data_IF_532467675422
#
_entry.id   IF_532467675422
#
_cell.length_a   1.000
_cell.length_b   1.000
_cell.length_c   1.000
_cell.angle_alpha   90.00
_cell.angle_beta   90.00
_cell.angle_gamma   90.00
#
_symmetry.space_group_name_H-M   'P 1'
#
loop_
_entity.id
_entity.type
_entity.pdbx_description
1 polymer ?
#
# COMPACT_ATOMS: atom_id res chain seq x y z
N UNK A 1 -27.86 26.37 1.31
CA UNK A 1 -27.58 27.58 1.71
C UNK A 1 -25.80 27.44 2.25
N UNK A 2 -24.51 27.52 2.03
CA UNK A 2 -23.68 27.61 2.50
C UNK A 2 -22.96 28.61 2.47
N UNK A 3 -22.88 29.70 3.61
CA UNK A 3 -22.83 30.93 3.80
C UNK A 3 -21.13 31.29 3.98
N UNK A 4 -20.63 32.10 2.71
CA UNK A 4 -19.30 32.24 2.73
C UNK A 4 -19.42 33.41 3.68
N UNK A 5 -18.33 33.36 4.81
CA UNK A 5 -17.99 33.98 5.90
C UNK A 5 -16.62 34.81 5.61
N UNK A 6 -16.48 35.99 5.06
CA UNK A 6 -15.12 36.44 4.85
C UNK A 6 -14.46 37.07 6.35
N UNK A 7 -12.97 36.20 6.67
CA UNK A 7 -12.40 36.28 7.67
C UNK A 7 -11.15 37.26 7.35
N UNK A 8 -11.66 38.57 7.85
CA UNK A 8 -10.78 39.46 7.66
C UNK A 8 -9.15 39.37 8.42
N UNK A 9 -9.02 38.63 9.62
CA UNK A 9 -7.85 37.76 10.30
C UNK A 9 -7.13 37.04 9.31
N UNK A 10 -5.56 37.25 9.28
CA UNK A 10 -4.88 36.91 8.59
C UNK A 10 -4.28 35.26 9.57
N UNK A 11 -4.61 35.45 10.81
CA UNK A 11 -4.04 34.22 11.47
C UNK A 11 -5.65 33.42 12.10
N UNK A 12 -6.28 33.90 11.80
CA UNK A 12 -7.18 33.43 12.00
C UNK A 12 -7.71 32.62 10.47
N UNK A 13 -7.72 33.16 9.41
CA UNK A 13 -7.54 32.70 7.91
C UNK A 13 -6.84 31.33 8.18
N UNK A 14 -5.11 31.64 8.39
CA UNK A 14 -4.31 30.32 8.75
C UNK A 14 -4.96 29.16 9.18
N UNK A 15 -5.77 29.44 10.48
CA UNK A 15 -5.89 28.21 11.44
C UNK A 15 -7.15 27.69 10.67
N UNK A 16 -7.80 28.49 9.78
CA UNK A 16 -8.82 27.80 9.48
C UNK A 16 -8.37 27.01 7.96
N UNK A 17 -7.71 27.33 7.49
CA UNK A 17 -7.01 26.46 6.33
C UNK A 17 -6.16 25.40 6.76
N UNK A 18 -5.38 25.65 7.69
CA UNK A 18 -4.49 24.23 8.17
C UNK A 18 -6.10 23.56 8.83
N UNK A 19 -6.99 23.78 9.30
CA UNK A 19 -7.86 22.84 9.99
C UNK A 19 -8.71 22.31 8.77
N UNK A 20 -8.90 23.28 7.38
CA UNK A 20 -9.38 22.18 6.48
C UNK A 20 -8.79 21.16 5.75
N UNK A 21 -7.12 21.73 5.56
CA UNK A 21 -6.16 20.53 5.08
C UNK A 21 -6.12 18.96 6.20
N UNK A 22 -5.96 19.14 7.15
CA UNK A 22 -6.98 17.75 8.15
C UNK A 22 -8.06 17.44 7.99
N UNK A 23 -8.95 17.84 7.47
CA UNK A 23 -10.24 17.49 7.19
C UNK A 23 -10.15 16.73 5.46
N UNK A 24 -9.39 17.37 4.97
CA UNK A 24 -9.71 16.97 3.67
C UNK A 24 -8.53 16.21 3.42
N UNK A 25 -7.52 15.54 4.68
CA UNK A 25 -6.56 14.93 4.42
C UNK A 25 -6.54 13.07 5.18
N UNK A 26 -7.98 13.64 5.74
CA UNK A 26 -8.57 11.92 6.47
C UNK A 26 -9.72 11.63 5.11
N UNK A 27 -9.99 12.63 4.80
CA UNK A 27 -11.25 11.95 3.05
C UNK A 27 -10.53 11.64 2.31
N UNK A 28 -9.10 12.07 1.87
CA UNK A 28 -8.27 11.37 0.46
C UNK A 28 -7.78 9.84 1.27
N UNK A 29 -7.49 9.96 2.54
CA UNK A 29 -6.70 8.72 3.27
C UNK A 29 -8.00 7.83 3.26
N UNK A 30 -9.37 8.06 3.71
CA UNK A 30 -10.14 6.99 3.83
C UNK A 30 -10.60 6.16 2.24
N UNK A 31 -10.42 7.38 1.06
CA UNK A 31 -10.92 7.29 -0.15
C UNK A 31 -9.72 5.93 -0.62
N UNK A 32 -8.06 6.63 -0.43
CA UNK A 32 -7.01 6.06 -1.08
C UNK A 32 -6.71 4.34 -0.43
N UNK A 33 -7.74 4.38 0.87
CA UNK A 33 -7.80 3.15 1.96
C UNK A 33 -8.51 2.02 0.94
N UNK A 34 -9.71 2.07 0.81
CA UNK A 34 -11.45 2.02 0.70
C UNK A 34 -10.76 1.27 -0.68
N UNK A 35 -10.27 2.03 -1.91
CA UNK A 35 -10.21 1.72 -3.27
C UNK A 35 -8.48 0.89 -3.79
N UNK A 36 -7.76 1.04 -2.52
CA UNK A 36 -6.63 0.03 -2.25
C UNK A 36 -5.92 0.38 -3.85
N UNK A 37 -4.72 -0.32 -4.63
CA UNK A 37 -4.38 -0.89 -5.76
C UNK A 37 -3.78 0.47 -6.13
N UNK A 38 -4.37 1.01 -7.70
CA UNK A 38 -3.56 2.30 -8.15
C UNK A 38 -3.75 3.44 -7.19
N UNK A 39 -4.90 3.26 -6.36
CA UNK A 39 -4.95 4.77 -5.46
C UNK A 39 -4.10 4.66 -4.28
N UNK A 40 -3.44 4.13 -3.60
CA UNK A 40 -2.41 3.62 -2.87
C UNK A 40 -0.92 4.21 -3.38
N UNK A 41 -1.10 4.17 -5.09
CA UNK A 41 -0.03 4.36 -5.76
C UNK A 41 0.19 5.84 -5.74
N UNK A 42 -1.13 6.45 -6.16
CA UNK A 42 -1.30 7.66 -5.82
C UNK A 42 -1.48 8.40 -4.62
N UNK A 43 -1.27 7.78 -3.52
CA UNK A 43 -1.17 8.09 -2.06
C UNK A 43 0.40 8.44 -1.92
N UNK A 44 1.04 7.05 -2.44
CA UNK A 44 2.61 7.65 -2.20
C UNK A 44 3.17 8.32 -2.82
N UNK A 45 2.68 9.10 -3.99
CA UNK A 45 3.08 10.23 -5.02
C UNK A 45 2.58 11.80 -4.13
N UNK A 46 1.92 11.90 -3.73
CA UNK A 46 0.89 12.90 -3.23
C UNK A 46 2.02 13.08 -1.89
N UNK A 47 1.79 12.15 -0.88
CA UNK A 47 2.51 11.75 0.39
C UNK A 47 3.85 11.90 0.50
N UNK A 48 4.49 12.47 -0.90
CA UNK A 48 5.88 12.66 -0.44
C UNK A 48 6.06 14.25 -0.06
N UNK A 49 7.11 14.69 0.95
CA UNK A 49 7.08 15.93 1.36
C UNK A 49 7.04 16.76 0.13
N UNK A 50 7.21 18.09 0.28
CA UNK A 50 6.56 19.52 -1.11
C UNK A 50 5.87 19.26 -1.79
N UNK A 51 4.61 17.77 -2.40
CA UNK A 51 4.22 17.77 -2.81
C UNK A 51 2.47 18.16 -2.47
N UNK A 52 2.05 18.22 -1.19
CA UNK A 52 1.40 18.33 -0.83
C UNK A 52 0.98 19.29 0.30
N UNK A 53 -0.10 19.81 1.03
CA UNK A 53 0.58 20.34 2.54
C UNK A 53 0.67 19.21 3.28
N UNK A 54 1.41 19.44 4.18
CA UNK A 54 1.66 18.81 5.66
C UNK A 54 1.26 17.66 6.47
N UNK A 55 -0.18 18.41 6.49
CA UNK A 55 -1.35 17.52 7.15
C UNK A 55 -1.77 16.08 6.05
N UNK A 56 -1.35 16.48 4.65
CA UNK A 56 -1.82 15.40 3.50
C UNK A 56 -0.71 14.05 4.16
N UNK A 57 0.52 14.87 3.56
CA UNK A 57 1.77 14.01 3.37
C UNK A 57 1.84 13.26 4.98
N UNK A 58 1.47 13.91 6.61
CA UNK A 58 1.78 12.79 7.54
C UNK A 58 0.86 11.67 7.61
N UNK A 59 -0.44 12.18 6.74
CA UNK A 59 -1.63 10.98 6.92
C UNK A 59 -1.83 10.09 5.86
N UNK A 60 -1.13 10.49 4.61
CA UNK A 60 -0.67 9.63 3.64
C UNK A 60 0.03 8.76 3.66
N UNK A 61 1.33 8.87 4.28
CA UNK A 61 2.76 7.89 4.35
C UNK A 61 2.20 6.82 5.19
N UNK A 62 0.91 7.20 6.71
CA UNK A 62 0.74 5.61 7.21
C UNK A 62 0.01 4.85 6.16
N UNK A 63 -0.47 4.80 5.00
CA UNK A 63 -1.12 4.35 4.13
C UNK A 63 0.04 3.02 3.20
N UNK A 64 0.96 3.15 3.37
CA UNK A 64 2.14 2.72 2.38
C UNK A 64 2.85 2.53 3.30
N UNK A 65 3.26 3.11 4.63
CA UNK A 65 4.38 3.15 5.59
C UNK A 65 4.16 1.48 6.12
N UNK A 66 3.20 1.15 5.97
CA UNK A 66 3.02 -0.02 7.03
C UNK A 66 1.88 -0.97 6.51
N UNK A 67 2.55 -1.54 5.65
CA UNK A 67 2.03 -3.36 4.18
C UNK A 67 2.83 -3.91 5.73
N UNK A 68 2.15 -4.62 6.56
CA UNK A 68 2.23 -5.74 6.86
C UNK A 68 2.60 -6.92 5.80
N UNK A 69 3.74 -7.72 6.39
CA UNK A 69 3.80 -8.69 5.28
C UNK A 69 2.55 -9.71 4.81
N UNK A 70 1.99 -9.58 4.07
CA UNK A 70 0.99 -10.42 2.98
C UNK A 70 1.46 -11.74 3.93
N UNK A 71 0.54 -12.87 4.58
CA UNK A 71 1.15 -13.87 5.20
C UNK A 71 1.19 -15.23 3.92
N UNK A 72 2.25 -15.75 4.16
CA UNK A 72 3.45 -16.86 3.91
C UNK A 72 2.27 -17.82 2.75
N UNK A 73 0.75 -18.20 3.61
CA UNK A 73 0.22 -19.24 2.93
C UNK A 73 -0.53 -17.95 1.64
N UNK A 74 -0.63 -16.73 1.54
CA UNK A 74 -1.23 -16.14 0.45
C UNK A 74 0.14 -16.10 -0.67
N UNK A 75 1.50 -16.15 -0.64
CA UNK A 75 2.61 -15.80 -1.13
C UNK A 75 2.65 -17.08 -1.83
N UNK A 76 2.36 -18.28 -0.66
CA UNK A 76 2.59 -19.38 -1.56
C UNK A 76 1.79 -19.92 -2.92
N UNK A 77 0.00 -19.73 -2.19
CA UNK A 77 -0.95 -19.87 -3.38
C UNK A 77 -0.93 -18.83 -4.65
N UNK A 78 0.20 -17.95 -4.52
CA UNK A 78 0.04 -16.61 -5.93
C UNK A 78 1.76 -17.76 -6.80
N UNK A 79 2.24 -18.07 -6.00
CA UNK A 79 3.42 -18.34 -6.31
C UNK A 79 3.07 -19.97 -7.32
N UNK A 80 2.29 -20.92 -6.66
CA UNK A 80 1.71 -22.30 -7.03
C UNK A 80 1.30 -22.11 -8.29
N UNK A 81 0.12 -20.65 -8.23
CA UNK A 81 -0.90 -20.63 -9.14
C UNK A 81 -0.27 -20.10 -10.58
N UNK A 82 0.81 -18.98 -10.57
CA UNK A 82 1.86 -18.49 -11.81
C UNK A 82 2.82 -19.31 -12.44
N UNK A 83 3.59 -20.32 -11.64
CA UNK A 83 4.02 -20.86 -11.63
C UNK A 83 3.30 -22.58 -12.51
N UNK A 84 2.66 -22.95 -12.11
CA UNK A 84 1.49 -23.97 -12.44
C UNK A 84 2.07 -25.27 -11.40
N UNK A 85 3.27 -25.05 -10.94
CA UNK A 85 3.70 -26.30 -9.79
C UNK A 85 3.81 -26.29 -8.91
N UNK A 86 3.87 -26.58 -7.52
CA UNK A 86 4.26 -26.79 -5.98
C UNK A 86 5.50 -25.84 -5.85
N UNK A 87 5.49 -25.47 -4.62
CA UNK A 87 6.30 -24.51 -4.89
C UNK A 87 7.95 -25.96 -3.82
N UNK A 88 7.61 -26.79 -3.79
CA UNK A 88 8.34 -27.95 -3.55
C UNK A 88 9.31 -28.46 -4.64
N UNK A 89 8.46 -28.70 -5.92
CA UNK A 89 9.12 -28.95 -7.26
C UNK A 89 9.59 -27.99 -8.02
N UNK A 90 10.20 -26.51 -7.44
CA UNK A 90 10.95 -25.92 -7.87
C UNK A 90 11.65 -25.20 -7.08
N UNK A 91 11.61 -24.91 -5.66
CA UNK A 91 12.73 -24.92 -4.77
C UNK A 91 12.95 -25.45 -4.19
N UNK A 92 14.33 -25.51 -3.79
CA UNK A 92 15.63 -26.55 -3.35
C UNK A 92 15.32 -25.72 -1.51
N UNK A 93 15.14 -24.08 -1.67
CA UNK A 93 15.13 -23.81 -0.13
C UNK A 93 14.11 -22.67 -1.03
N UNK A 94 13.21 -22.14 0.09
CA UNK A 94 12.90 -21.04 0.11
C UNK A 94 12.39 -19.77 1.20
N UNK A 95 12.73 -19.19 1.65
CA UNK A 95 12.78 -18.31 3.29
C UNK A 95 11.64 -17.78 2.92
N UNK A 96 10.92 -18.12 3.73
CA UNK A 96 9.22 -17.91 4.36
C UNK A 96 9.52 -16.49 4.87
N UNK A 97 10.51 -15.83 5.62
CA UNK A 97 10.98 -14.25 6.05
C UNK A 97 11.13 -13.29 5.07
N UNK A 98 10.49 -12.48 4.45
CA UNK A 98 11.20 -11.22 3.70
C UNK A 98 11.94 -10.93 4.11
N UNK A 99 13.06 -10.50 2.62
CA UNK A 99 14.20 -9.77 2.73
C UNK A 99 13.70 -8.37 2.98
N UNK A 100 12.63 -7.87 2.57
CA UNK A 100 11.92 -6.62 2.57
C UNK A 100 10.50 -7.17 1.57
N UNK A 101 9.61 -6.19 2.35
CA UNK A 101 8.12 -5.17 1.65
C UNK A 101 8.60 -4.34 1.02
N UNK A 102 8.00 -4.17 -0.33
CA UNK A 102 7.62 -2.86 -0.95
C UNK A 102 6.17 -2.62 -1.06
N UNK A 103 5.19 -1.73 -1.55
CA UNK A 103 4.07 -1.27 -1.17
C UNK A 103 3.18 -2.40 -2.08
N UNK A 104 3.90 -3.12 -3.10
CA UNK A 104 2.98 -4.03 -3.64
C UNK A 104 3.82 -5.57 -4.19
N UNK A 105 4.99 -5.78 -3.27
CA UNK A 105 5.43 -6.83 -3.61
C UNK A 105 6.46 -7.21 -2.33
N UNK A 106 6.66 -8.66 -1.95
CA UNK A 106 7.24 -8.62 -1.31
C UNK A 106 8.63 -9.58 -2.03
N UNK A 107 10.09 -9.47 -1.57
CA UNK A 107 11.26 -10.23 -1.91
C UNK A 107 11.66 -10.90 -0.93
N UNK A 108 11.44 -11.96 -1.74
CA UNK A 108 11.79 -14.06 -0.62
C UNK A 108 13.77 -13.99 -1.27
N UNK A 109 14.24 -14.63 -0.45
CA UNK A 109 15.49 -15.34 -0.88
C UNK A 109 15.02 -16.81 -0.88
N UNK A 110 15.62 -17.75 -1.63
CA UNK A 110 15.30 -18.67 -2.42
C UNK A 110 16.38 -19.54 -3.57
N UNK A 111 16.55 -20.63 -3.63
CA UNK A 111 17.52 -21.65 -4.44
C UNK A 111 16.28 -22.67 -5.10
N UNK A 112 16.79 -22.54 -6.47
CA UNK A 112 16.26 -23.54 -7.53
C UNK A 112 16.85 -24.83 -7.20
N UNK A 113 15.46 -25.99 -7.63
CA UNK A 113 16.17 -27.30 -7.43
C UNK A 113 17.71 -27.35 -8.79
N UNK A 114 18.83 -27.82 -8.12
CA UNK A 114 19.71 -28.04 -9.13
C UNK A 114 20.75 -26.69 -9.43
N UNK A 115 20.27 -25.97 -8.74
CA UNK A 115 21.17 -24.48 -8.48
C UNK A 115 22.14 -24.68 -7.50
N UNK A 116 23.48 -24.05 -7.37
CA UNK A 116 24.16 -23.75 -6.82
C UNK A 116 24.01 -22.52 -6.02
N UNK A 117 23.51 -21.48 -6.61
CA UNK A 117 23.50 -20.24 -6.19
C UNK A 117 21.87 -19.86 -5.35
N UNK A 118 21.75 -19.02 -4.33
CA UNK A 118 20.53 -18.17 -4.24
C UNK A 118 19.91 -17.37 -5.48
N UNK A 119 18.63 -17.20 -5.32
CA UNK A 119 18.00 -16.17 -6.81
C UNK A 119 16.54 -15.64 -5.65
N UNK A 120 16.33 -14.16 -5.97
CA UNK A 120 15.10 -13.50 -5.29
C UNK A 120 14.18 -13.34 -6.20
N UNK A 121 13.07 -13.83 -5.44
CA UNK A 121 11.65 -14.26 -5.89
C UNK A 121 11.14 -12.76 -5.30
N UNK A 122 10.94 -11.81 -6.29
CA UNK A 122 9.70 -10.89 -6.08
C UNK A 122 8.55 -11.28 -6.51
N UNK A 123 7.82 -11.67 -4.99
CA UNK A 123 6.45 -11.70 -5.28
C UNK A 123 5.24 -10.45 -5.37
N UNK A 124 4.83 -10.23 -6.53
CA UNK A 124 3.85 -8.97 -6.53
C UNK A 124 2.94 -9.46 -5.93
N UNK A 125 1.78 -8.97 -4.62
CA UNK A 125 0.76 -8.55 -4.41
C UNK A 125 -0.19 -8.20 -5.73
N UNK A 126 -0.40 -9.38 -6.71
CA UNK A 126 -1.72 -8.97 -7.60
C UNK A 126 -2.91 -8.06 -6.67
N UNK A 127 -3.34 -7.04 -7.56
CA UNK A 127 -4.42 -6.81 -7.11
C UNK A 127 -5.45 -7.90 -7.24
N UNK A 128 -5.51 -8.68 -5.97
CA UNK A 128 -6.54 -9.25 -5.82
C UNK A 128 -7.95 -8.43 -6.27
N UNK A 129 -8.39 -8.33 -7.22
CA UNK A 129 -9.64 -7.21 -7.28
C UNK A 129 -10.21 -7.55 -5.52
N UNK A 130 -10.08 -6.59 -4.71
CA UNK A 130 -11.06 -6.66 -3.50
C UNK A 130 -12.14 -7.30 -3.64
N UNK A 131 -12.81 -8.22 -3.16
CA UNK A 131 -13.78 -8.71 -3.07
C UNK A 131 -13.97 -8.33 -2.21
N UNK A 132 -14.72 -6.78 -2.43
CA UNK A 132 -15.74 -6.19 -1.39
C UNK A 132 -16.71 -7.03 -0.55
N UNK A 133 -16.55 -7.21 0.46
CA UNK A 133 -17.29 -8.09 1.65
C UNK A 133 -18.72 -7.32 1.11
N UNK A 134 -19.30 -6.68 0.33
CA UNK A 134 -20.78 -6.50 0.01
C UNK A 134 -21.07 -7.29 -1.10
N UNK A 135 -20.59 -8.34 -1.62
CA UNK A 135 -20.63 -9.36 -2.32
C UNK A 135 -21.55 -10.56 -1.82
N UNK A 136 -22.86 -10.35 -0.61
CA UNK A 136 -23.68 -10.96 -0.41
C UNK A 136 -25.32 -9.94 0.07
N UNK A 137 -26.42 -9.48 -0.71
CA UNK A 137 -27.96 -9.59 -0.86
C UNK A 137 -28.13 -8.65 -2.17
#
# INVERSE_FOLDING_TARGET
>A
MTGVSLVKDVGKREALWEGQHELAAEKIYAMCSDLGGFFLKVAQIIGKPGLAPAAWVRRLVTLYDRASPTPFDAVKLVLEKELGRSMEDIFERFDVEPLGSASIAQVHRARLIGDKSDVVVKVCEKEVGHASPFSLH
#
